data_IF_118960916719
#
_entry.id   IF_118960916719
#
_cell.length_a   1.000
_cell.length_b   1.000
_cell.length_c   1.000
_cell.angle_alpha   90.00
_cell.angle_beta   90.00
_cell.angle_gamma   90.00
#
_symmetry.space_group_name_H-M   'P 1'
#
loop_
_entity.id
_entity.type
_entity.pdbx_description
1 polymer ?
#
# COMPACT_ATOMS: atom_id res chain seq x y z
N UNK A 1 -3.85 -22.08 -15.68
CA UNK A 1 -4.88 -20.95 -14.46
C UNK A 1 -5.12 -20.02 -15.24
N UNK A 2 -6.11 -19.39 -15.44
CA UNK A 2 -6.92 -18.13 -15.83
C UNK A 2 -7.23 -17.37 -14.40
N UNK A 3 -7.33 -15.76 -14.91
CA UNK A 3 -7.42 -15.10 -13.87
C UNK A 3 -9.11 -15.39 -12.73
N UNK A 4 -9.87 -15.27 -13.88
CA UNK A 4 -11.28 -16.07 -13.38
C UNK A 4 -11.01 -17.36 -12.19
N UNK A 5 -10.42 -18.37 -12.97
CA UNK A 5 -9.90 -19.32 -11.83
C UNK A 5 -9.45 -19.39 -10.74
N UNK A 6 -8.44 -17.77 -10.50
CA UNK A 6 -8.31 -17.68 -9.23
C UNK A 6 -8.86 -17.10 -8.43
N UNK A 7 -9.88 -16.57 -9.36
CA UNK A 7 -10.89 -15.54 -8.10
C UNK A 7 -11.51 -16.75 -7.49
N UNK A 8 -11.84 -17.68 -8.47
CA UNK A 8 -13.23 -18.34 -8.34
C UNK A 8 -11.92 -19.10 -7.13
N UNK A 9 -11.10 -19.80 -6.86
CA UNK A 9 -10.58 -20.39 -5.98
C UNK A 9 -10.54 -19.49 -4.67
N UNK A 10 -9.81 -18.44 -4.62
CA UNK A 10 -9.49 -17.30 -3.47
C UNK A 10 -10.79 -17.02 -2.83
N UNK A 11 -11.68 -16.97 -3.31
CA UNK A 11 -13.24 -16.01 -2.86
C UNK A 11 -13.97 -17.67 -2.42
N UNK A 12 -13.22 -18.51 -2.37
CA UNK A 12 -13.45 -19.67 -1.65
C UNK A 12 -13.01 -19.57 -0.30
N UNK A 13 -11.96 -19.06 0.31
CA UNK A 13 -11.23 -19.14 1.41
C UNK A 13 -11.90 -18.04 1.97
N UNK A 14 -12.71 -17.63 2.98
CA UNK A 14 -13.54 -16.92 3.50
C UNK A 14 -12.24 -16.03 4.44
N UNK A 15 -11.28 -16.38 4.94
CA UNK A 15 -10.37 -16.12 6.09
C UNK A 15 -9.42 -15.02 5.00
N UNK A 16 -9.29 -13.74 5.23
CA UNK A 16 -8.32 -12.72 4.69
C UNK A 16 -6.98 -13.17 4.63
N UNK A 17 -6.03 -13.65 5.81
CA UNK A 17 -5.04 -14.16 6.04
C UNK A 17 -4.27 -15.54 5.68
N UNK A 18 -5.61 -16.80 5.64
CA UNK A 18 -5.35 -17.83 4.74
C UNK A 18 -5.42 -17.35 3.48
N UNK A 19 -6.16 -16.71 2.92
CA UNK A 19 -6.12 -16.22 1.43
C UNK A 19 -4.95 -15.56 1.01
N UNK A 20 -4.56 -14.88 1.58
CA UNK A 20 -3.16 -14.24 1.41
C UNK A 20 -1.88 -15.33 1.29
N UNK A 21 -1.92 -15.96 2.36
CA UNK A 21 -1.03 -16.98 2.68
C UNK A 21 -1.24 -17.78 1.95
N UNK A 22 -2.24 -18.40 1.25
CA UNK A 22 -2.61 -19.53 0.17
C UNK A 22 -2.14 -18.91 -1.73
N UNK A 23 -2.40 -17.58 -1.69
CA UNK A 23 -1.81 -16.75 -2.38
C UNK A 23 -0.49 -16.80 -2.90
N UNK A 24 0.32 -16.55 -1.59
CA UNK A 24 1.61 -16.28 -1.41
C UNK A 24 2.26 -17.95 -1.87
N UNK A 25 2.21 -18.71 -1.36
CA UNK A 25 2.33 -20.45 -1.86
C UNK A 25 1.96 -20.61 -3.02
N UNK A 26 1.06 -20.13 -3.77
CA UNK A 26 0.67 -20.24 -4.77
C UNK A 26 1.82 -19.90 -5.99
N UNK A 27 1.88 -18.78 -5.42
CA UNK A 27 3.00 -17.79 -6.63
C UNK A 27 4.61 -18.76 -6.33
N UNK A 28 4.83 -18.69 -5.20
CA UNK A 28 6.37 -19.51 -4.82
C UNK A 28 6.50 -20.51 -5.59
N UNK A 29 5.00 -21.32 -6.01
CA UNK A 29 5.12 -22.98 -6.24
C UNK A 29 4.87 -23.05 -7.93
N UNK A 30 4.59 -21.66 -8.23
CA UNK A 30 4.08 -22.16 -9.70
C UNK A 30 5.20 -21.46 -10.70
N UNK A 31 4.62 -21.62 -11.80
CA UNK A 31 5.44 -21.02 -13.16
C UNK A 31 5.74 -19.44 -13.30
N UNK A 32 6.68 -18.43 -13.67
CA UNK A 32 6.70 -17.13 -13.39
C UNK A 32 5.83 -16.55 -14.89
N UNK A 33 6.01 -17.05 -15.90
CA UNK A 33 5.77 -17.21 -16.84
C UNK A 33 3.96 -17.29 -16.92
N UNK A 34 3.49 -18.29 -16.46
CA UNK A 34 1.81 -18.32 -16.19
C UNK A 34 0.89 -17.09 -15.14
N UNK A 35 1.94 -16.90 -14.10
CA UNK A 35 2.03 -16.04 -12.80
C UNK A 35 1.14 -14.55 -13.46
N UNK A 36 2.52 -13.95 -13.95
CA UNK A 36 2.96 -13.09 -14.71
C UNK A 36 1.86 -12.73 -15.80
N UNK A 37 1.02 -13.43 -16.63
CA UNK A 37 0.23 -13.22 -17.64
C UNK A 37 -1.37 -13.02 -16.76
N UNK A 38 -1.68 -13.82 -15.49
CA UNK A 38 -2.59 -14.73 -14.92
C UNK A 38 -3.01 -12.92 -13.91
N UNK A 39 -1.52 -12.26 -13.51
CA UNK A 39 -1.36 -11.50 -13.10
C UNK A 39 -1.57 -9.74 -13.68
N UNK A 40 -1.26 -9.66 -14.92
CA UNK A 40 -1.86 -9.09 -15.95
C UNK A 40 -3.32 -8.95 -15.97
N UNK A 41 -4.12 -10.08 -16.83
CA UNK A 41 -5.16 -10.17 -16.61
C UNK A 41 -6.17 -10.12 -15.25
N UNK A 42 -5.63 -10.22 -14.51
CA UNK A 42 -6.39 -10.29 -13.04
C UNK A 42 -6.55 -8.69 -12.50
N UNK A 43 -5.70 -7.79 -12.53
CA UNK A 43 -5.23 -5.93 -12.59
C UNK A 43 -6.39 -5.61 -13.92
N UNK A 44 -5.96 -6.10 -14.87
CA UNK A 44 -6.75 -5.64 -16.27
C UNK A 44 -8.27 -5.91 -16.11
N UNK A 45 -8.62 -6.76 -15.38
CA UNK A 45 -10.04 -7.28 -14.97
C UNK A 45 -10.48 -6.21 -14.29
N UNK A 46 -10.18 -5.55 -12.92
CA UNK A 46 -10.45 -5.17 -11.81
C UNK A 46 -10.08 -3.45 -12.29
N UNK A 47 -9.54 -4.12 -13.39
CA UNK A 47 -9.31 -2.19 -13.60
C UNK A 47 -10.75 -1.61 -14.86
N UNK A 48 -11.16 -2.76 -15.16
CA UNK A 48 -12.48 -2.53 -16.27
C UNK A 48 -13.63 -2.19 -16.09
N UNK A 49 -14.09 -3.28 -15.14
CA UNK A 49 -15.15 -3.68 -14.39
C UNK A 49 -15.19 -3.41 -13.14
N UNK A 50 -16.17 -2.96 -12.90
CA UNK A 50 -16.64 -2.36 -11.15
C UNK A 50 -16.62 -4.19 -10.45
N UNK A 51 -16.09 -4.97 -10.86
CA UNK A 51 -16.08 -6.43 -9.86
C UNK A 51 -15.26 -6.36 -9.04
N UNK A 52 -16.24 -6.58 -8.03
CA UNK A 52 -15.99 -6.93 -6.53
C UNK A 52 -15.17 -7.92 -6.31
N UNK A 53 -15.45 -9.04 -6.77
CA UNK A 53 -14.15 -10.03 -6.64
C UNK A 53 -12.95 -9.74 -7.49
N UNK A 54 -12.89 -8.99 -8.37
CA UNK A 54 -11.51 -8.91 -8.91
C UNK A 54 -10.85 -7.74 -7.94
N UNK A 55 -11.73 -6.99 -7.63
CA UNK A 55 -10.62 -6.59 -6.94
C UNK A 55 -10.28 -6.91 -5.67
N UNK A 56 -11.50 -7.12 -5.05
CA UNK A 56 -10.83 -7.95 -3.58
C UNK A 56 -9.80 -8.97 -3.62
N UNK A 57 -9.51 -9.73 -5.04
CA UNK A 57 -8.47 -10.08 -5.16
C UNK A 57 -7.07 -9.68 -6.12
N UNK A 58 -7.49 -8.29 -6.08
CA UNK A 58 -6.25 -7.44 -6.48
C UNK A 58 -5.75 -6.77 -5.11
N UNK A 59 -6.44 -6.59 -4.45
CA UNK A 59 -6.50 -6.20 -2.85
C UNK A 59 -5.36 -7.24 -2.04
N UNK A 60 -5.61 -8.10 -2.30
CA UNK A 60 -5.40 -10.04 -1.33
C UNK A 60 -3.91 -9.90 -2.17
N UNK A 61 -3.69 -9.84 -3.51
CA UNK A 61 -2.51 -9.75 -3.77
C UNK A 61 -1.54 -8.48 -3.65
N UNK A 62 -1.73 -7.27 -3.33
CA UNK A 62 -1.28 -6.60 -3.35
C UNK A 62 -0.54 -6.37 -1.50
N UNK A 63 -1.56 -7.20 -0.91
CA UNK A 63 -1.04 -7.60 0.61
C UNK A 63 -0.08 -9.02 0.27
N UNK A 64 -0.55 -10.09 -0.31
CA UNK A 64 0.00 -11.08 -0.18
C UNK A 64 1.65 -10.91 -0.70
N UNK A 65 2.19 -10.01 -1.59
CA UNK A 65 3.44 -9.32 -1.96
C UNK A 65 4.15 -8.57 -1.52
N UNK A 66 3.56 -7.97 -0.19
CA UNK A 66 3.60 -7.22 0.96
C UNK A 66 5.00 -7.83 2.13
N UNK A 67 5.86 -7.27 2.17
CA UNK A 67 7.26 -7.86 2.99
C UNK A 67 6.63 -8.53 4.13
N UNK A 68 7.35 -9.67 4.31
CA UNK A 68 8.31 -10.98 3.39
C UNK A 68 7.39 -11.90 3.36
N UNK A 69 6.16 -11.49 2.72
CA UNK A 69 5.82 -12.95 2.52
C UNK A 69 5.89 -14.09 1.03
N UNK A 70 6.75 -13.58 0.31
CA UNK A 70 7.59 -14.03 -0.95
C UNK A 70 8.82 -14.12 -0.42
N UNK A 71 9.52 -15.26 -0.55
CA UNK A 71 11.27 -15.52 -0.78
C UNK A 71 11.67 -14.51 -1.69
N UNK A 72 12.90 -13.96 -1.37
CA UNK A 72 13.65 -13.12 -2.62
C UNK A 72 13.33 -13.92 -3.68
N UNK A 73 13.81 -15.09 -4.04
CA UNK A 73 14.03 -15.93 -5.06
C UNK A 73 12.95 -16.19 -6.22
N UNK A 74 11.54 -15.46 -5.32
CA UNK A 74 10.17 -15.92 -5.89
C UNK A 74 9.63 -14.54 -6.53
N UNK A 75 10.26 -13.67 -6.00
CA UNK A 75 10.04 -11.82 -6.15
C UNK A 75 10.95 -11.74 -7.35
N UNK A 76 12.34 -12.07 -7.72
CA UNK A 76 13.11 -11.95 -8.40
C UNK A 76 12.89 -12.69 -10.10
N UNK A 77 12.46 -13.86 -9.89
CA UNK A 77 11.54 -15.11 -11.07
C UNK A 77 10.57 -14.04 -11.39
N UNK A 78 9.94 -13.71 -10.56
CA UNK A 78 8.22 -12.72 -11.28
C UNK A 78 8.83 -11.61 -11.67
N UNK A 79 9.46 -10.68 -11.00
CA UNK A 79 10.14 -9.68 -11.53
C UNK A 79 11.03 -9.69 -13.00
N UNK A 80 11.72 -10.29 -13.16
CA UNK A 80 12.53 -10.58 -14.23
C UNK A 80 11.67 -11.17 -15.10
N UNK A 81 10.75 -11.76 -15.31
CA UNK A 81 9.62 -12.87 -16.47
C UNK A 81 9.03 -11.47 -16.69
N UNK A 82 7.93 -10.76 -15.45
CA UNK A 82 7.08 -9.55 -16.03
C UNK A 82 8.12 -8.43 -17.05
N UNK A 83 9.31 -8.37 -16.75
CA UNK A 83 10.32 -7.31 -17.67
C UNK A 83 10.41 -8.36 -18.97
N UNK A 84 10.93 -9.04 -19.34
CA UNK A 84 11.38 -9.66 -20.36
C UNK A 84 9.61 -9.92 -21.21
N UNK A 85 8.63 -10.25 -20.48
CA UNK A 85 7.32 -9.82 -21.78
C UNK A 85 6.78 -8.84 -21.55
N UNK A 86 7.38 -7.08 -21.28
CA UNK A 86 7.19 -6.33 -21.13
C UNK A 86 5.77 -6.04 -20.05
N UNK A 87 5.44 -6.31 -18.93
CA UNK A 87 4.46 -6.44 -17.91
C UNK A 87 4.96 -5.30 -17.23
N UNK A 88 5.64 -3.99 -17.00
CA UNK A 88 6.03 -3.18 -16.36
C UNK A 88 5.18 -3.36 -14.69
N UNK A 89 3.62 -3.02 -14.77
CA UNK A 89 3.25 -2.98 -14.18
C UNK A 89 3.22 -4.14 -13.32
N UNK A 90 3.16 -5.00 -13.34
CA UNK A 90 3.74 -6.34 -13.15
C UNK A 90 4.82 -6.73 -12.52
N UNK A 91 5.53 -6.24 -13.21
CA UNK A 91 7.25 -6.16 -12.40
C UNK A 91 7.39 -5.33 -11.02
N UNK A 92 6.55 -4.07 -11.25
CA UNK A 92 6.65 -3.17 -10.10
C UNK A 92 5.70 -3.75 -9.05
N UNK A 93 5.17 -4.61 -8.98
CA UNK A 93 4.69 -5.26 -7.50
C UNK A 93 6.19 -5.99 -6.92
N UNK A 94 7.00 -6.60 -7.20
CA UNK A 94 7.92 -7.05 -7.02
C UNK A 94 9.14 -6.47 -6.53
N UNK A 95 9.25 -4.89 -6.85
CA UNK A 95 10.07 -4.50 -6.04
C UNK A 95 9.84 -4.08 -5.01
N UNK A 96 10.98 -4.02 -3.95
CA UNK A 96 10.89 -4.12 -2.34
C UNK A 96 11.54 -2.87 -2.09
N UNK A 97 12.47 -2.12 -2.74
CA UNK A 97 13.25 -0.92 -2.62
C UNK A 97 13.21 0.25 -3.32
N UNK A 98 12.93 0.85 -2.32
CA UNK A 98 12.85 2.24 -3.02
C UNK A 98 13.64 3.80 -2.80
N UNK A 99 14.05 4.51 -3.44
CA UNK A 99 14.98 6.03 -2.99
C UNK A 99 14.55 6.49 -1.70
N UNK A 100 15.52 7.26 -0.79
CA UNK A 100 14.47 7.91 0.50
C UNK A 100 14.26 8.98 -0.13
N UNK A 101 12.57 9.06 0.33
CA UNK A 101 11.63 9.96 0.05
C UNK A 101 11.94 11.34 0.88
N UNK A 102 12.38 11.30 2.00
CA UNK A 102 12.55 11.86 3.05
C UNK A 102 14.40 12.35 3.52
N UNK A 103 14.86 13.60 3.59
CA UNK A 103 16.03 13.89 3.72
C UNK A 103 16.48 12.78 5.29
N UNK A 104 17.70 12.60 5.16
CA UNK A 104 18.19 11.55 6.52
C UNK A 104 18.13 12.33 7.51
N UNK A 105 19.08 13.77 8.02
CA UNK A 105 18.67 14.50 9.13
C UNK A 105 17.75 15.33 9.67
N UNK A 106 16.60 15.35 8.53
CA UNK A 106 15.60 15.81 8.78
C UNK A 106 14.44 15.04 9.43
N UNK A 107 14.56 13.92 9.01
CA UNK A 107 13.60 12.50 9.62
C UNK A 107 14.35 12.46 10.65
N UNK A 108 15.65 12.26 11.40
CA UNK A 108 16.51 12.21 12.34
C UNK A 108 15.51 13.47 13.31
N UNK A 109 15.76 14.63 13.05
CA UNK A 109 15.25 15.58 14.11
C UNK A 109 13.68 15.41 13.77
N UNK A 110 12.99 15.13 13.50
CA UNK A 110 11.66 14.73 12.98
C UNK A 110 11.44 13.42 14.23
N UNK A 111 11.70 12.41 14.49
CA UNK A 111 12.10 11.51 15.26
C UNK A 111 12.63 11.55 16.64
N UNK A 112 12.84 12.92 17.15
CA UNK A 112 13.35 12.98 18.40
C UNK A 112 12.39 12.81 19.08
N UNK A 113 13.29 11.54 20.66
CA UNK A 113 12.36 11.29 21.26
C UNK A 113 11.13 11.89 22.51
N UNK A 114 11.62 13.13 22.44
CA UNK A 114 11.32 14.09 23.19
C UNK A 114 10.55 15.85 21.89
N UNK A 115 9.03 15.16 22.33
CA UNK A 115 8.24 15.91 21.50
C UNK A 115 6.82 16.75 22.26
N UNK A 116 6.90 17.86 22.42
CA UNK A 116 5.60 18.58 22.83
C UNK A 116 4.07 18.11 21.98
N UNK A 117 3.15 17.66 22.63
CA UNK A 117 1.65 17.39 21.59
C UNK A 117 1.52 18.80 21.22
N UNK A 118 1.58 20.25 21.79
CA UNK A 118 0.86 21.01 21.64
C UNK A 118 1.98 22.24 21.27
N UNK A 119 1.77 23.17 20.61
CA UNK A 119 3.26 24.39 20.41
C UNK A 119 3.29 25.52 22.08
N UNK A 120 2.76 25.00 22.52
CA UNK A 120 3.00 25.94 24.27
C UNK A 120 3.35 24.27 25.55
N UNK A 121 2.95 23.53 24.91
CA UNK A 121 3.07 22.51 26.05
C UNK A 121 4.54 21.73 26.32
N UNK A 122 4.94 21.34 27.24
CA UNK A 122 5.75 20.61 27.74
C UNK A 122 6.33 19.67 26.80
N UNK A 123 7.93 19.56 26.36
CA UNK A 123 8.16 17.97 26.16
C UNK A 123 7.65 16.67 26.67
N UNK A 124 6.84 15.77 25.99
CA UNK A 124 6.62 14.32 26.66
C UNK A 124 7.62 13.27 25.90
N UNK A 125 8.04 12.77 26.69
CA UNK A 125 8.97 11.38 25.78
C UNK A 125 8.55 10.35 25.03
N UNK A 126 8.75 9.04 23.88
CA UNK A 126 8.07 8.95 23.66
C UNK A 126 6.99 7.92 24.32
N UNK A 127 7.61 7.43 25.44
CA UNK A 127 6.73 6.35 26.21
C UNK A 127 5.45 7.00 26.87
N UNK A 128 5.88 8.17 26.87
CA UNK A 128 4.18 9.35 27.00
C UNK A 128 3.77 9.29 26.00
N UNK A 129 4.12 9.87 25.13
CA UNK A 129 2.88 9.94 23.90
C UNK A 129 2.37 8.79 23.34
N UNK A 130 2.88 7.59 23.53
CA UNK A 130 3.02 5.80 23.45
C UNK A 130 1.74 6.03 24.36
N UNK A 131 1.54 5.97 26.14
CA UNK A 131 0.52 6.25 26.56
C UNK A 131 -0.50 7.37 26.27
N UNK A 132 -0.36 8.39 25.72
CA UNK A 132 -1.56 8.81 25.18
C UNK A 132 -1.55 8.68 23.97
N UNK A 133 -1.55 8.01 23.30
CA UNK A 133 -2.11 7.60 21.91
C UNK A 133 -2.88 6.65 22.61
N UNK A 134 -2.76 6.01 23.86
CA UNK A 134 -4.29 4.65 24.47
C UNK A 134 -5.28 5.30 24.89
N UNK A 135 -5.40 6.69 25.36
CA UNK A 135 -6.53 7.40 25.91
C UNK A 135 -7.77 7.59 25.18
N UNK A 136 -9.15 7.67 25.65
CA UNK A 136 -9.73 8.37 24.99
C UNK A 136 -10.35 9.53 24.71
N UNK A 137 -9.59 10.49 24.75
CA UNK A 137 -9.44 11.97 24.87
C UNK A 137 -9.67 11.92 23.49
N UNK A 138 -10.50 12.77 22.92
CA UNK A 138 -10.07 13.30 21.54
C UNK A 138 -9.30 14.44 21.23
N UNK A 139 -9.23 15.15 21.95
CA UNK A 139 -8.49 16.61 21.61
C UNK A 139 -6.61 16.46 21.57
N UNK A 140 -6.58 15.06 22.72
CA UNK A 140 -5.26 14.19 22.87
C UNK A 140 -5.05 13.70 21.54
N UNK A 141 -6.52 13.18 21.58
CA UNK A 141 -6.03 12.14 19.90
C UNK A 141 -5.62 13.08 18.59
N UNK A 142 -6.43 13.81 18.57
CA UNK A 142 -6.58 15.05 17.27
C UNK A 142 -4.67 15.82 17.36
N UNK A 143 -4.13 15.79 18.45
CA UNK A 143 -2.85 16.72 19.08
C UNK A 143 -1.46 15.22 18.18
N UNK A 144 -1.80 14.22 18.33
CA UNK A 144 -1.24 13.53 18.30
C UNK A 144 -1.73 12.81 16.58
N UNK A 145 -2.31 13.01 15.72
CA UNK A 145 -2.55 12.80 14.50
C UNK A 145 -1.47 13.49 13.55
N UNK A 146 -0.41 14.11 14.28
CA UNK A 146 0.94 14.62 13.92
C UNK A 146 2.14 14.65 14.08
N UNK A 147 2.08 13.30 15.38
CA UNK A 147 3.24 12.68 15.76
C UNK A 147 3.77 11.85 14.48
N UNK A 148 4.95 12.28 14.25
CA UNK A 148 5.68 11.72 13.23
C UNK A 148 6.28 10.84 13.26
N UNK A 149 6.20 9.61 14.53
CA UNK A 149 6.70 8.71 15.24
C UNK A 149 6.59 7.32 14.85
N UNK A 150 6.83 6.43 13.94
CA UNK A 150 6.26 5.20 13.78
C UNK A 150 5.60 4.29 15.07
N UNK A 151 6.12 4.48 16.26
CA UNK A 151 5.66 3.66 16.78
C UNK A 151 4.53 4.54 18.23
N UNK A 152 4.21 5.72 17.76
CA UNK A 152 3.30 6.30 18.51
C UNK A 152 2.12 6.15 17.11
N UNK A 153 2.21 6.39 16.22
CA UNK A 153 1.35 5.89 14.46
C UNK A 153 1.09 4.82 14.86
N UNK A 154 1.68 3.69 15.19
CA UNK A 154 1.50 2.38 15.60
C UNK A 154 0.27 2.29 16.16
N UNK A 155 0.80 2.68 17.42
CA UNK A 155 -0.44 2.95 18.83
C UNK A 155 -1.87 3.19 18.97
N UNK A 156 -1.60 4.34 18.26
CA UNK A 156 -2.70 5.65 17.59
C UNK A 156 -3.39 4.50 16.44
N UNK A 157 -2.98 3.96 15.57
CA UNK A 157 -3.82 2.94 14.68
C UNK A 157 -4.72 2.07 15.28
N UNK A 158 -4.25 1.48 16.50
CA UNK A 158 -4.55 0.26 17.27
C UNK A 158 -5.76 0.78 17.82
N UNK A 159 -6.18 2.34 18.20
CA UNK A 159 -7.00 3.33 19.05
C UNK A 159 -8.31 3.19 18.76
N UNK A 160 -9.13 2.86 19.95
CA UNK A 160 -10.97 2.33 19.04
C UNK A 160 -11.73 3.38 18.65
N UNK A 161 -10.82 4.33 19.46
CA UNK A 161 -11.48 5.81 19.22
C UNK A 161 -10.57 6.85 17.76
N UNK A 162 -10.07 6.08 17.32
CA UNK A 162 -9.72 6.62 16.54
C UNK A 162 -10.65 6.63 15.02
N UNK A 163 -10.68 7.31 14.27
CA UNK A 163 -11.80 7.79 13.07
C UNK A 163 -10.89 7.39 11.54
N UNK A 164 -11.42 7.21 10.45
CA UNK A 164 -10.92 6.98 8.94
C UNK A 164 -10.32 7.92 8.66
N UNK A 165 -11.23 9.50 9.46
CA UNK A 165 -10.66 10.94 8.88
C UNK A 165 -9.48 10.96 9.70
N UNK A 166 -9.03 10.67 11.07
CA UNK A 166 -7.76 10.68 11.84
C UNK A 166 -6.99 9.81 10.92
N UNK A 167 -7.04 8.76 10.43
CA UNK A 167 -6.11 8.37 9.87
C UNK A 167 -5.55 9.04 8.28
N UNK A 168 -6.65 9.09 7.91
CA UNK A 168 -6.51 10.05 6.03
C UNK A 168 -5.17 11.37 7.01
N UNK A 169 -5.83 11.54 7.66
CA UNK A 169 -4.96 13.21 8.00
C UNK A 169 -3.22 13.22 9.03
N UNK A 170 -3.42 11.68 9.31
CA UNK A 170 -1.85 11.08 9.60
C UNK A 170 -1.04 10.64 7.84
N UNK A 171 -1.83 9.74 7.04
CA UNK A 171 -1.33 9.41 6.40
C UNK A 171 -1.23 10.99 5.14
N UNK A 172 -2.02 11.43 4.77
CA UNK A 172 -1.79 13.11 4.51
C UNK A 172 -0.39 14.57 4.91
N UNK A 173 -0.03 14.09 6.10
CA UNK A 173 0.58 15.06 6.63
C UNK A 173 1.89 15.35 5.60
N UNK A 174 2.49 16.58 5.48
CA UNK A 174 3.98 16.69 4.66
C UNK A 174 4.38 17.91 5.55
N UNK A 175 5.77 17.64 5.72
CA UNK A 175 6.20 16.32 5.55
C UNK A 175 5.89 15.34 6.51
N UNK A 176 6.59 13.87 6.29
CA UNK A 176 5.65 12.84 6.76
C UNK A 176 6.82 12.26 7.09
N UNK A 177 7.48 11.14 8.57
CA UNK A 177 8.13 10.30 8.20
C UNK A 177 8.14 8.73 7.23
N UNK A 178 8.34 8.78 6.51
CA UNK A 178 8.37 6.89 5.55
C UNK A 178 7.98 5.99 6.04
N UNK A 179 8.29 5.39 7.69
CA UNK A 179 8.50 4.12 8.45
C UNK A 179 6.63 4.52 8.93
N UNK A 180 6.40 6.31 9.12
CA UNK A 180 5.04 6.32 9.84
C UNK A 180 3.79 6.00 8.78
N UNK A 181 4.46 6.30 7.23
CA UNK A 181 3.52 6.03 6.22
C UNK A 181 3.52 4.28 6.26
N UNK A 182 4.50 4.21 6.33
CA UNK A 182 3.94 2.19 6.41
C UNK A 182 3.51 1.73 7.15
N UNK A 183 3.89 1.78 8.44
CA UNK A 183 2.52 1.73 9.67
C UNK A 183 1.28 1.93 8.99
N UNK A 184 0.76 3.14 8.74
CA UNK A 184 -0.42 3.18 7.66
C UNK A 184 -1.01 2.51 6.93
N UNK A 185 -0.24 1.84 6.06
CA UNK A 185 -0.28 1.06 4.38
C UNK A 185 -0.35 -0.32 5.14
N UNK A 186 0.25 -0.76 6.22
CA UNK A 186 -0.04 -2.40 6.42
C UNK A 186 -0.74 -2.51 7.82
N UNK A 187 -1.35 -1.47 8.01
CA UNK A 187 -2.13 -1.22 9.38
C UNK A 187 -3.48 -2.51 9.13
N UNK A 188 -4.17 -3.66 9.45
CA UNK A 188 -4.97 -4.24 8.89
C UNK A 188 -6.40 -3.65 8.69
N UNK A 189 -6.50 -2.74 9.57
CA UNK A 189 -7.99 -2.35 9.80
C UNK A 189 -8.28 -1.12 9.05
N UNK A 190 -6.85 -0.54 8.54
CA UNK A 190 -7.49 0.75 7.99
C UNK A 190 -6.37 0.47 6.01
N UNK A 191 -5.50 -0.28 6.41
CA UNK A 191 -4.92 -0.52 4.64
C UNK A 191 -5.51 -1.28 3.76
N UNK A 192 -7.24 -1.51 3.71
CA UNK A 192 -8.20 -1.95 3.58
C UNK A 192 -9.09 -0.78 2.70
N UNK A 193 -9.09 0.93 3.83
CA UNK A 193 -9.73 1.27 3.40
C UNK A 193 -9.71 2.21 2.13
N UNK A 194 -9.92 2.88 1.41
CA UNK A 194 -9.93 3.31 0.68
C UNK A 194 -8.93 4.76 0.08
N UNK A 195 -9.94 5.39 1.10
CA UNK A 195 -9.50 6.90 1.25
C UNK A 195 -7.96 6.88 2.29
N UNK A 196 -7.79 5.92 3.02
CA UNK A 196 -6.55 5.83 3.55
C UNK A 196 -5.51 5.80 2.46
N UNK A 197 -5.81 4.46 1.83
CA UNK A 197 -4.62 4.12 0.94
C UNK A 197 -4.64 4.91 0.02
N UNK A 198 -5.65 5.58 -0.71
CA UNK A 198 -5.27 7.07 -1.82
C UNK A 198 -5.06 8.16 -0.65
N UNK A 199 -4.73 8.11 0.07
CA UNK A 199 -4.30 9.60 1.19
C UNK A 199 -2.66 8.87 1.24
N UNK A 200 -2.47 7.74 1.30
CA UNK A 200 -1.02 7.19 1.19
C UNK A 200 0.00 7.56 0.10
N UNK A 201 -1.07 7.10 -0.95
CA UNK A 201 -0.35 6.55 -2.43
C UNK A 201 -0.39 8.39 -3.27
N UNK A 202 -0.96 9.26 -2.52
CA UNK A 202 -1.27 10.64 -3.04
C UNK A 202 0.17 11.62 -2.02
N UNK A 203 0.77 11.15 -1.43
CA UNK A 203 2.02 11.66 -0.60
C UNK A 203 3.44 11.10 -0.94
N UNK A 204 4.01 12.06 -1.10
CA UNK A 204 5.26 12.42 -2.19
C UNK A 204 6.05 11.52 -0.91
N UNK A 205 6.34 11.81 0.59
CA UNK A 205 7.03 10.69 1.25
C UNK A 205 6.62 9.58 1.34
N UNK A 206 5.75 9.19 0.74
CA UNK A 206 5.54 7.38 1.07
C UNK A 206 6.56 6.82 0.07
N UNK A 207 7.18 5.45 0.33
CA UNK A 207 8.41 4.93 -0.28
C UNK A 207 7.27 4.69 -1.40
N UNK A 208 8.45 4.68 -2.65
CA UNK A 208 7.30 4.59 -4.12
C UNK A 208 7.17 3.20 -4.15
N UNK A 209 7.93 2.00 -3.80
CA UNK A 209 7.60 0.39 -3.61
C UNK A 209 6.05 0.59 -2.89
N UNK A 210 6.12 0.58 -1.50
CA UNK A 210 4.32 1.24 -0.82
C UNK A 210 3.63 1.40 -1.90
N UNK A 211 3.47 2.81 -2.52
CA UNK A 211 2.64 3.72 -2.84
C UNK A 211 2.02 2.82 -4.42
N UNK A 212 2.95 2.44 -5.23
CA UNK A 212 2.93 1.29 -6.26
C UNK A 212 2.14 0.42 -5.95
N UNK A 213 2.40 -0.52 -5.04
CA UNK A 213 1.47 -1.16 -4.22
C UNK A 213 0.07 -1.30 -4.15
N UNK A 214 -0.26 -0.15 -3.28
CA UNK A 214 -1.74 0.33 -3.05
C UNK A 214 -1.66 0.81 -4.29
N UNK A 215 -1.53 1.66 -5.43
CA UNK A 215 -2.03 2.38 -6.77
C UNK A 215 -2.62 0.98 -7.03
N UNK A 216 -2.76 0.16 -7.50
CA UNK A 216 -2.95 -1.26 -8.05
C UNK A 216 -4.40 -1.47 -7.66
N UNK A 217 -4.71 -1.06 -6.47
CA UNK A 217 -5.98 -1.50 -5.70
C UNK A 217 -7.01 0.36 -5.80
N UNK A 218 -6.53 0.98 -7.14
CA UNK A 218 -7.22 2.11 -6.62
C UNK A 218 -8.02 2.20 -8.19
N UNK A 219 -9.37 3.44 -7.96
CA UNK A 219 -9.87 3.47 -8.99
C UNK A 219 -9.35 4.15 -10.33
N UNK A 220 -10.27 3.93 -11.56
CA UNK A 220 -9.25 4.77 -12.85
C UNK A 220 -9.09 6.31 -12.41
N UNK A 221 -10.48 6.89 -11.96
CA UNK A 221 -10.37 8.41 -11.79
C UNK A 221 -8.69 9.06 -10.87
N UNK A 222 -8.72 8.42 -9.67
CA UNK A 222 -7.60 8.12 -9.12
C UNK A 222 -5.98 7.89 -9.88
N UNK A 223 -5.94 6.81 -10.21
CA UNK A 223 -4.97 6.57 -11.55
C UNK A 223 -5.02 7.65 -12.05
N UNK A 224 -5.43 8.28 -13.10
CA UNK A 224 -5.36 9.43 -13.98
C UNK A 224 -4.85 10.32 -13.23
N UNK A 225 -5.40 10.86 -12.08
CA UNK A 225 -4.70 11.92 -11.29
C UNK A 225 -2.99 11.91 -11.16
N UNK A 226 -2.93 10.53 -11.06
CA UNK A 226 -1.84 10.05 -10.16
C UNK A 226 -1.14 10.35 -11.16
N UNK A 227 -1.01 9.93 -12.37
CA UNK A 227 -0.44 9.98 -13.67
C UNK A 227 -0.02 11.06 -14.29
N UNK A 228 -1.14 12.42 -14.07
CA UNK A 228 -1.17 13.50 -14.11
C UNK A 228 0.21 14.40 -13.35
N UNK A 229 -0.20 13.95 -11.89
CA UNK A 229 0.74 14.54 -11.00
C UNK A 229 2.10 14.29 -11.06
N UNK A 230 2.62 16.02 -11.16
CA UNK A 230 4.42 16.17 -11.34
C UNK A 230 4.72 16.09 -9.97
N UNK A 231 4.27 16.08 -8.85
CA UNK A 231 4.83 15.91 -7.42
C UNK A 231 5.18 14.83 -7.16
N UNK A 232 4.61 13.78 -7.60
CA UNK A 232 4.70 12.18 -7.17
C UNK A 232 5.83 11.52 -7.60
N UNK A 233 6.30 10.68 -7.43
CA UNK A 233 7.44 10.22 -8.23
C UNK A 233 7.41 9.68 -9.50
N UNK A 234 7.95 9.51 -10.26
CA UNK A 234 8.01 9.27 -11.91
C UNK A 234 7.37 7.97 -12.31
N UNK A 235 8.33 6.71 -11.41
CA UNK A 235 7.95 5.42 -11.14
C UNK A 235 6.46 4.82 -10.92
N UNK A 236 5.59 6.08 -9.53
CA UNK A 236 4.68 5.96 -9.35
C UNK A 236 3.81 6.65 -10.65
N UNK A 237 4.22 7.11 -11.58
CA UNK A 237 3.07 7.61 -12.05
C UNK A 237 2.94 7.08 -13.71
N UNK A 238 4.20 6.48 -13.69
CA UNK A 238 4.29 5.17 -15.49
C UNK A 238 3.81 4.31 -14.53
N UNK A 239 3.69 4.14 -13.25
CA UNK A 239 2.87 2.89 -13.12
C UNK A 239 1.63 2.89 -13.52
N UNK A 240 1.02 3.96 -12.52
CA UNK A 240 -0.50 4.44 -12.86
C UNK A 240 -1.13 4.60 -14.28
N UNK A 241 -0.07 5.08 -15.33
CA UNK A 241 -0.33 5.33 -16.60
C UNK A 241 -0.52 3.79 -17.29
N UNK A 242 0.28 3.08 -16.61
CA UNK A 242 0.61 1.21 -17.61
C UNK A 242 -0.61 0.84 -17.16
N UNK A 243 -1.34 1.23 -15.91
CA UNK A 243 -2.58 0.17 -14.89
C UNK A 243 -3.86 0.89 -16.37
N UNK A 244 -3.56 2.21 -16.36
CA UNK A 244 -4.48 2.70 -16.92
C UNK A 244 -4.65 2.10 -18.55
N UNK A 245 -3.57 2.02 -19.23
CA UNK A 245 -3.51 1.09 -20.40
C UNK A 245 -4.44 -0.07 -20.40
N UNK A 246 -3.16 -1.19 -19.88
CA UNK A 246 -3.74 -2.57 -18.69
C UNK A 246 -5.39 -2.97 -19.18
N UNK A 247 -5.83 -1.87 -18.79
CA UNK A 247 -7.80 -1.98 -18.44
C UNK A 247 -8.08 -1.29 -20.06
N UNK A 248 -7.50 -0.51 -21.32
CA UNK A 248 -8.23 -0.83 -22.38
C UNK A 248 -7.29 -1.66 -23.56
N UNK A 249 -6.55 -2.47 -22.36
CA UNK A 249 -6.68 -3.76 -23.42
C UNK A 249 -7.61 -4.79 -23.49
N UNK A 250 -8.57 -5.29 -24.57
CA UNK A 250 -9.35 -5.65 -24.65
C UNK A 250 -8.98 -7.37 -23.64
N UNK A 251 -10.00 -8.03 -23.04
CA UNK A 251 -9.47 -9.34 -23.13
C UNK A 251 -8.88 -10.13 -23.54
N UNK A 252 -7.97 -10.86 -23.68
CA UNK A 252 -7.78 -11.84 -24.41
C UNK A 252 -8.95 -12.93 -24.82
N UNK A 253 -9.39 -13.15 -25.57
CA UNK A 253 -10.42 -13.83 -25.29
C UNK A 253 -10.17 -15.59 -24.43
N UNK A 254 -10.56 -15.85 -23.49
CA UNK A 254 -10.89 -17.03 -22.62
C UNK A 254 -11.10 -18.46 -23.47
N UNK A 255 -10.73 -18.79 -24.59
CA UNK A 255 -10.76 -19.54 -25.36
C UNK A 255 -10.26 -21.34 -24.56
#
# INVERSE_FOLDING_TARGET
>A
MTARGLILRLKAIREPELRRIHLAGLLEAGDPAVWVEVLDALIGLAARTDDADAQAIVECLTQAVAVPRLSYRAREALYTEARQVGRGAVARLFLDASPATANARELERALEPERPLQPRGRPLTLGERKAAARTSRRDILIALVRDPHPDVVAVLLDNPHLTERDVVAIAALRPAAPPALVKVAEHPRWSTRYLVKRAVVLNPYTPAHVAIRISTTLRRLDLAAIAADVNLPDVLRLHAAELLAAARRPARGDG
#
